data_IF_068010564447
#
_entry.id   IF_068010564447
#
_cell.length_a   1.000
_cell.length_b   1.000
_cell.length_c   1.000
_cell.angle_alpha   90.00
_cell.angle_beta   90.00
_cell.angle_gamma   90.00
#
_symmetry.space_group_name_H-M   'P 1'
#
loop_
_entity.id
_entity.type
_entity.pdbx_description
1 polymer ?
#
# COMPACT_ATOMS: atom_id res chain seq x y z
N UNK A 1 14.21 -12.48 4.45
CA UNK A 1 13.38 -12.27 3.74
C UNK A 1 13.56 -11.03 2.97
N UNK A 2 13.94 -11.09 1.55
CA UNK A 2 13.67 -10.06 0.96
C UNK A 2 12.55 -9.62 1.17
N UNK A 3 12.06 -8.18 1.05
CA UNK A 3 10.89 -7.50 0.81
C UNK A 3 10.04 -7.77 -0.53
N UNK A 4 9.05 -8.01 -0.65
CA UNK A 4 8.16 -7.55 -1.97
C UNK A 4 8.75 -6.57 -2.37
N UNK A 5 9.32 -6.10 -3.26
CA UNK A 5 9.47 -4.68 -4.12
C UNK A 5 8.42 -3.87 -3.95
N UNK A 6 8.22 -2.60 -3.44
CA UNK A 6 7.24 -1.86 -3.32
C UNK A 6 7.87 -0.02 -3.75
N UNK A 7 7.54 1.05 -4.23
CA UNK A 7 7.87 1.91 -4.35
C UNK A 7 6.70 2.96 -3.08
N UNK A 8 6.77 4.12 -2.42
CA UNK A 8 5.60 4.73 -2.27
C UNK A 8 5.67 6.01 -2.85
N UNK A 9 4.82 6.83 -3.24
CA UNK A 9 4.64 8.07 -3.79
C UNK A 9 4.19 8.57 -2.96
N UNK A 10 4.67 10.22 -2.80
CA UNK A 10 3.89 11.38 -2.52
C UNK A 10 3.04 12.22 -3.26
N UNK A 11 1.79 12.37 -3.40
CA UNK A 11 0.96 13.32 -4.23
C UNK A 11 0.33 14.73 -3.08
N UNK A 12 0.32 15.84 -3.70
CA UNK A 12 -0.19 16.72 -2.94
C UNK A 12 -1.68 16.29 -2.23
N UNK A 13 -2.64 15.38 -2.97
CA UNK A 13 -3.96 15.14 -2.05
C UNK A 13 -4.04 13.47 -1.63
N UNK A 14 -2.83 13.01 -2.21
CA UNK A 14 -2.77 11.60 -1.51
C UNK A 14 -1.50 10.48 -1.51
N UNK A 15 -1.22 9.45 -0.71
CA UNK A 15 -0.33 8.76 -0.66
C UNK A 15 -0.26 7.68 -1.36
N UNK A 16 0.46 7.16 -2.76
CA UNK A 16 0.27 5.74 -3.42
C UNK A 16 1.19 4.93 -3.06
N UNK A 17 1.14 3.43 -2.80
CA UNK A 17 1.96 2.54 -2.47
C UNK A 17 2.04 1.89 -3.74
N UNK A 18 2.40 1.53 -4.61
CA UNK A 18 2.83 0.39 -5.60
C UNK A 18 3.88 -0.65 -5.06
N UNK A 19 3.16 -1.63 -5.02
CA UNK A 19 3.33 -3.34 -4.39
C UNK A 19 3.61 -4.17 -5.61
N UNK A 20 4.62 -5.07 -6.26
CA UNK A 20 5.09 -5.73 -7.62
C UNK A 20 4.28 -7.23 -6.92
N UNK A 21 3.07 -7.47 -7.11
CA UNK A 21 2.64 -9.40 -6.75
C UNK A 21 2.25 -9.87 -7.87
N UNK A 22 3.22 -10.23 -8.61
CA UNK A 22 3.36 -10.89 -10.04
C UNK A 22 2.50 -12.35 -9.48
N UNK A 23 1.46 -12.75 -10.65
CA UNK A 23 0.99 -13.81 -10.10
C UNK A 23 -0.18 -14.35 -8.73
N UNK A 24 -0.55 -13.06 -8.50
CA UNK A 24 -1.64 -13.39 -7.40
C UNK A 24 -2.94 -12.97 -8.20
N UNK A 25 -3.56 -13.69 -7.66
CA UNK A 25 -5.33 -13.20 -8.34
C UNK A 25 -5.81 -12.56 -6.93
N UNK A 26 -6.95 -11.83 -7.41
CA UNK A 26 -7.32 -10.61 -6.34
C UNK A 26 -7.91 -10.74 -5.15
N UNK A 27 -8.18 -12.20 -5.02
CA UNK A 27 -8.91 -12.68 -3.85
C UNK A 27 -7.62 -13.46 -2.78
N UNK A 28 -6.15 -13.58 -3.13
CA UNK A 28 -5.38 -14.26 -2.73
C UNK A 28 -4.34 -13.04 -2.51
N UNK A 29 -4.66 -11.96 -1.81
CA UNK A 29 -3.63 -11.13 -1.13
C UNK A 29 -2.78 -11.66 -0.17
N UNK A 30 -1.75 -12.12 -0.34
CA UNK A 30 -1.23 -12.43 1.06
C UNK A 30 -0.02 -13.29 0.82
N UNK A 31 -0.33 -14.48 -0.27
CA UNK A 31 0.65 -15.85 -0.36
C UNK A 31 0.60 -15.99 -1.91
N UNK A 32 2.06 -16.37 -2.18
CA UNK A 32 2.23 -16.83 -3.36
C UNK A 32 2.05 -18.11 -3.34
N UNK A 33 0.65 -19.25 -3.62
CA UNK A 33 0.37 -20.65 -3.56
C UNK A 33 1.87 -21.04 -4.85
N UNK A 34 1.78 -22.36 -4.52
CA UNK A 34 2.69 -23.17 -5.79
C UNK A 34 1.47 -23.50 -6.01
N UNK A 35 1.66 -23.73 -7.63
CA UNK A 35 0.94 -24.83 -8.58
C UNK A 35 1.29 -26.39 -8.11
N UNK A 36 1.84 -26.71 -7.32
CA UNK A 36 2.82 -28.20 -7.20
C UNK A 36 1.74 -29.56 -7.83
N UNK A 37 0.75 -29.48 -8.09
CA UNK A 37 -0.22 -30.22 -8.70
C UNK A 37 -0.27 -30.50 -9.67
N UNK A 38 0.28 -29.50 -10.82
CA UNK A 38 0.50 -29.14 -12.22
C UNK A 38 0.88 -30.00 -13.14
N UNK A 39 2.53 -29.58 -12.43
CA UNK A 39 3.74 -30.51 -12.50
C UNK A 39 3.82 -31.68 -12.76
N UNK A 40 2.99 -32.60 -12.69
CA UNK A 40 3.07 -33.95 -12.51
C UNK A 40 4.33 -34.28 -13.83
N UNK A 41 5.71 -34.88 -13.59
CA UNK A 41 6.84 -34.59 -14.48
C UNK A 41 7.94 -33.83 -14.52
N UNK A 42 7.58 -32.67 -14.06
CA UNK A 42 8.33 -31.64 -14.38
C UNK A 42 9.58 -31.52 -13.05
N UNK A 43 10.41 -31.35 -13.92
CA UNK A 43 11.82 -31.53 -12.78
C UNK A 43 12.53 -29.76 -13.14
N UNK A 44 11.78 -29.03 -11.71
CA UNK A 44 13.13 -27.89 -11.86
C UNK A 44 14.41 -27.69 -11.66
N UNK A 45 14.93 -26.99 -12.97
CA UNK A 45 16.14 -27.39 -12.87
C UNK A 45 16.77 -25.60 -12.55
N UNK A 46 16.43 -25.07 -11.83
CA UNK A 46 16.52 -23.48 -11.36
C UNK A 46 15.41 -22.70 -10.77
N UNK A 47 15.19 -22.52 -9.60
CA UNK A 47 13.77 -21.62 -8.62
C UNK A 47 14.28 -20.52 -8.41
N UNK A 48 13.85 -19.26 -9.36
CA UNK A 48 13.83 -17.86 -8.72
C UNK A 48 12.78 -17.11 -8.10
N UNK A 49 11.71 -17.30 -8.58
CA UNK A 49 10.14 -17.18 -7.98
C UNK A 49 10.23 -17.44 -6.90
N UNK A 50 10.18 -16.50 -6.24
CA UNK A 50 9.51 -16.93 -4.51
C UNK A 50 8.21 -16.82 -4.32
N UNK A 51 7.92 -18.13 -3.08
CA UNK A 51 6.74 -18.28 -3.08
C UNK A 51 6.64 -18.59 -1.34
N UNK A 52 5.37 -17.99 -1.17
CA UNK A 52 4.93 -17.87 0.47
C UNK A 52 4.34 -16.73 0.48
N UNK A 53 3.88 -16.42 1.87
CA UNK A 53 3.57 -15.28 2.27
C UNK A 53 4.12 -14.13 2.34
N UNK A 54 3.22 -13.59 2.15
CA UNK A 54 4.36 -11.60 1.98
C UNK A 54 3.62 -10.99 3.17
N UNK A 55 4.42 -10.18 3.45
CA UNK A 55 3.87 -9.07 4.53
C UNK A 55 4.55 -7.56 3.95
N UNK A 56 3.93 -6.42 4.02
CA UNK A 56 4.80 -5.14 4.41
C UNK A 56 3.80 -4.38 5.03
N UNK A 57 4.91 -3.41 5.70
CA UNK A 57 3.64 -2.55 6.80
C UNK A 57 4.18 -1.26 6.08
N UNK A 58 3.57 -0.03 6.10
CA UNK A 58 4.16 1.18 5.84
C UNK A 58 3.23 1.78 6.81
N UNK A 59 4.78 3.04 7.51
CA UNK A 59 4.07 3.81 8.28
C UNK A 59 3.56 5.24 7.87
N UNK A 60 2.21 5.53 8.10
CA UNK A 60 1.51 6.34 7.44
C UNK A 60 1.55 8.09 8.16
N UNK A 61 1.47 8.93 7.64
CA UNK A 61 1.82 10.11 7.55
C UNK A 61 0.30 10.64 8.71
N UNK A 62 0.63 11.41 9.44
CA UNK A 62 -0.77 12.35 10.17
C UNK A 62 -1.63 12.67 9.62
N UNK A 63 -1.50 13.40 8.68
CA UNK A 63 -2.53 13.77 7.69
C UNK A 63 -3.36 12.90 6.40
N UNK A 64 -3.08 11.82 6.46
CA UNK A 64 -3.15 10.49 6.12
C UNK A 64 -4.73 10.37 6.16
N UNK A 65 -5.54 10.10 5.52
CA UNK A 65 -7.33 9.20 5.60
C UNK A 65 -7.80 8.01 5.83
N UNK A 66 -7.27 7.55 7.07
CA UNK A 66 -7.46 6.60 7.25
C UNK A 66 -8.88 5.48 7.14
N UNK A 67 -9.74 6.75 6.87
CA UNK A 67 -10.89 5.92 6.31
C UNK A 67 -10.98 5.76 4.95
N UNK A 68 -10.56 5.99 3.99
CA UNK A 68 -10.30 6.62 2.47
C UNK A 68 -9.42 5.71 2.32
N UNK A 69 -8.93 4.45 2.49
CA UNK A 69 -7.96 3.54 1.30
C UNK A 69 -8.72 2.59 0.63
N UNK A 70 -8.19 2.84 -0.59
CA UNK A 70 -8.33 2.30 -1.92
C UNK A 70 -7.54 1.58 -2.51
N UNK A 71 -7.99 0.06 -2.98
CA UNK A 71 -6.50 -1.12 -3.43
C UNK A 71 -7.46 -1.41 -4.55
N UNK A 72 -6.36 -1.34 -5.74
CA UNK A 72 -6.53 -2.05 -7.21
C UNK A 72 -5.38 -2.57 -7.16
N UNK A 73 -5.42 -4.01 -7.51
CA UNK A 73 -4.55 -5.11 -8.01
C UNK A 73 -4.67 -5.32 -9.66
N UNK A 74 -4.07 -4.95 -10.37
CA UNK A 74 -4.29 -5.09 -12.32
C UNK A 74 -2.86 -5.69 -12.60
N UNK A 75 -2.97 -6.64 -13.10
CA UNK A 75 -1.68 -7.24 -13.72
C UNK A 75 -0.15 -7.22 -13.12
N UNK A 76 -0.75 -7.88 -11.98
CA UNK A 76 0.45 -8.38 -10.55
C UNK A 76 0.82 -7.16 -10.46
N UNK A 77 0.40 -6.19 -10.07
CA UNK A 77 0.72 -4.62 -9.37
C UNK A 77 -0.41 -4.54 -8.12
N UNK A 78 -0.07 -4.53 -6.88
CA UNK A 78 -1.30 -3.99 -6.01
C UNK A 78 -0.92 -2.14 -6.07
N UNK A 79 -1.27 -1.54 -6.50
CA UNK A 79 -1.92 -0.23 -6.11
C UNK A 79 -2.64 0.42 -4.61
N UNK A 80 -2.12 0.70 -3.87
CA UNK A 80 -2.87 1.43 -2.69
C UNK A 80 -2.88 2.83 -2.48
N UNK A 81 -3.89 3.72 -2.74
CA UNK A 81 -3.80 4.77 -2.68
C UNK A 81 -4.43 4.87 -0.61
N UNK A 82 -3.85 6.31 -0.92
CA UNK A 82 -4.45 6.56 0.96
C UNK A 82 -5.09 8.45 0.50
N UNK A 83 -6.06 8.78 0.60
CA UNK A 83 -6.38 9.90 0.52
C UNK A 83 -5.19 10.68 1.64
N UNK A 84 -5.29 12.00 1.57
CA UNK A 84 -4.60 13.40 2.84
C UNK A 84 -6.25 13.92 2.88
N UNK A 85 -5.97 14.04 4.25
CA UNK A 85 -7.02 14.78 5.10
C UNK A 85 -6.87 15.94 4.64
N UNK A 86 -8.01 16.66 4.40
CA UNK A 86 -8.59 18.37 4.11
C UNK A 86 -7.38 19.12 4.93
N UNK A 87 -6.79 19.81 4.14
CA UNK A 87 -6.22 21.16 5.45
C UNK A 87 -6.57 22.03 6.03
N UNK A 88 -6.66 21.97 7.76
CA UNK A 88 -7.48 22.65 8.26
C UNK A 88 -8.08 23.70 8.24
N UNK A 89 -9.07 23.96 8.19
CA UNK A 89 -9.96 25.17 7.87
C UNK A 89 -8.66 26.52 8.18
N UNK A 90 -8.80 27.57 7.58
CA UNK A 90 -7.88 28.37 7.92
C UNK A 90 -8.37 28.96 9.34
N UNK A 91 -7.69 29.07 10.23
CA UNK A 91 -8.49 29.72 11.74
C UNK A 91 -8.46 30.99 11.59
N UNK A 92 -9.63 31.34 11.56
CA UNK A 92 -10.34 33.25 11.65
C UNK A 92 -9.04 33.47 12.55
N UNK A 93 -9.03 34.51 12.74
CA UNK A 93 -7.63 35.57 13.33
C UNK A 93 -8.51 35.65 14.60
N UNK A 94 -7.97 34.86 15.82
CA UNK A 94 -8.90 35.52 17.21
C UNK A 94 -8.29 36.55 17.65
N UNK A 95 -9.33 37.80 17.47
CA UNK A 95 -9.18 38.48 18.34
C UNK A 95 -9.32 38.95 19.48
N UNK A 96 -8.22 38.99 20.36
CA UNK A 96 -8.94 38.93 21.95
C UNK A 96 -8.42 40.33 22.04
N UNK A 97 -9.62 40.71 22.96
CA UNK A 97 -9.95 41.79 23.50
C UNK A 97 -8.61 42.05 24.57
N UNK A 98 -8.04 42.99 24.70
CA UNK A 98 -7.40 42.99 26.21
C UNK A 98 -8.07 44.25 26.91
N UNK A 99 -8.38 43.93 28.12
CA UNK A 99 -8.80 44.51 28.99
C UNK A 99 -8.18 45.40 30.10
N UNK A 100 -7.72 46.52 29.81
CA UNK A 100 -6.97 47.04 30.89
C UNK A 100 -7.90 47.60 32.22
N UNK A 101 -6.94 47.47 33.30
CA UNK A 101 -7.47 47.62 34.82
C UNK A 101 -6.81 49.30 35.29
#
# INVERSE_FOLDING_TARGET
MAATPADVKEYPNSYVFVIDMPGLKSGDIGERKREEEKDQGAKYVRMERRIGKFMRKFVLPENADTNKIAAVCQDGVLTVTVEKLPPPEPKKPRTIEVKIA
#
